data_IF_810474782475
#
_entry.id   IF_810474782475
#
_cell.length_a   1.000
_cell.length_b   1.000
_cell.length_c   1.000
_cell.angle_alpha   90.00
_cell.angle_beta   90.00
_cell.angle_gamma   90.00
#
_symmetry.space_group_name_H-M   'P 1'
#
loop_
_entity.id
_entity.type
_entity.pdbx_description
1 polymer ?
#
# COMPACT_ATOMS: atom_id res chain seq x y z
N UNK A 1 10.65 -3.80 0.88
CA UNK A 1 10.90 -5.22 0.02
C UNK A 1 12.32 -5.97 0.63
N UNK A 2 13.42 -5.10 0.60
CA UNK A 2 14.45 -5.71 1.11
C UNK A 2 14.63 -5.99 2.17
N UNK A 3 14.14 -5.57 3.25
CA UNK A 3 13.85 -6.59 4.72
C UNK A 3 13.35 -7.84 4.86
N UNK A 4 12.04 -7.97 4.22
CA UNK A 4 10.61 -8.81 3.77
C UNK A 4 11.77 -9.79 2.86
N UNK A 5 12.36 -9.91 1.74
CA UNK A 5 13.19 -10.80 0.92
C UNK A 5 14.37 -11.60 1.80
N UNK A 6 15.18 -10.56 2.47
CA UNK A 6 16.01 -11.06 3.53
C UNK A 6 15.67 -11.95 4.23
N UNK A 7 14.81 -12.09 4.47
CA UNK A 7 14.09 -12.74 6.01
C UNK A 7 13.53 -14.28 5.13
N UNK A 8 12.79 -14.18 4.10
CA UNK A 8 11.90 -14.60 3.07
C UNK A 8 12.20 -14.85 2.08
N UNK A 9 13.56 -15.58 1.40
CA UNK A 9 13.74 -15.51 0.28
C UNK A 9 13.47 -16.41 -1.03
N UNK A 10 12.39 -17.19 -0.41
CA UNK A 10 11.60 -18.01 -1.25
C UNK A 10 10.47 -17.50 -1.54
N UNK A 11 10.15 -16.50 -0.67
CA UNK A 11 8.79 -15.86 -0.73
C UNK A 11 8.35 -14.59 -1.69
N UNK A 12 7.80 -14.89 -2.99
CA UNK A 12 8.72 -13.83 -3.69
C UNK A 12 6.73 -13.12 -4.02
N UNK A 13 6.32 -13.26 -3.62
CA UNK A 13 4.66 -13.27 -3.37
C UNK A 13 4.03 -11.73 -3.42
N UNK A 14 4.60 -11.22 -2.83
CA UNK A 14 4.43 -10.01 -2.14
C UNK A 14 5.80 -9.15 -3.14
N UNK A 15 6.51 -9.56 -4.00
CA UNK A 15 7.45 -8.73 -5.14
C UNK A 15 6.39 -8.83 -5.77
N UNK A 16 6.24 -9.36 -6.42
CA UNK A 16 5.24 -10.14 -7.64
C UNK A 16 3.42 -9.33 -7.30
N UNK A 17 2.82 -9.36 -6.24
CA UNK A 17 2.02 -8.26 -6.05
C UNK A 17 2.30 -6.46 -6.61
N UNK A 18 3.44 -6.06 -6.13
CA UNK A 18 3.75 -4.86 -6.07
C UNK A 18 4.15 -4.85 -7.60
N UNK A 19 5.16 -5.27 -8.22
CA UNK A 19 5.40 -5.56 -9.69
C UNK A 19 4.17 -6.02 -10.45
N UNK A 20 3.07 -6.32 -10.41
CA UNK A 20 2.04 -6.96 -11.10
C UNK A 20 0.87 -5.62 -10.33
N UNK A 21 1.09 -5.15 -9.92
CA UNK A 21 -0.13 -3.78 -9.84
C UNK A 21 0.29 -2.28 -10.61
N UNK A 22 2.09 -2.85 -10.25
CA UNK A 22 2.71 -1.71 -10.73
C UNK A 22 2.40 -1.57 -12.68
N UNK A 23 2.54 -2.86 -13.26
CA UNK A 23 2.18 -3.09 -14.14
C UNK A 23 0.26 -2.47 -14.81
N UNK A 24 -0.48 -3.31 -13.79
CA UNK A 24 -2.00 -2.87 -13.59
C UNK A 24 -2.35 -1.56 -13.69
N UNK A 25 -1.39 -0.12 -13.20
CA UNK A 25 -1.39 0.85 -12.70
C UNK A 25 -0.94 1.46 -14.15
N UNK A 26 -0.33 1.34 -15.08
CA UNK A 26 0.35 1.52 -15.87
C UNK A 26 -0.56 1.07 -17.51
N UNK A 27 -1.83 0.20 -16.87
CA UNK A 27 -2.78 0.00 -18.13
C UNK A 27 -2.47 -1.20 -19.21
N UNK A 28 -1.14 -2.03 -19.00
CA UNK A 28 -1.12 -2.71 -19.20
C UNK A 28 -1.31 -4.29 -19.27
N UNK A 29 -1.78 -4.46 -17.87
CA UNK A 29 -2.39 -5.68 -17.91
C UNK A 29 -3.64 -5.71 -16.72
N UNK A 30 -4.73 -6.81 -17.26
CA UNK A 30 -6.13 -6.55 -16.64
C UNK A 30 -6.20 -7.01 -14.79
N UNK A 31 -7.40 -6.11 -14.40
CA UNK A 31 -7.51 -6.37 -12.89
C UNK A 31 -7.41 -7.60 -12.49
N UNK A 32 -7.92 -8.61 -12.87
CA UNK A 32 -7.95 -10.05 -12.11
C UNK A 32 -6.59 -10.34 -12.35
N UNK A 33 -5.45 -9.98 -13.15
CA UNK A 33 -3.96 -10.56 -12.91
C UNK A 33 -3.36 -9.79 -11.49
N UNK A 34 -3.60 -8.64 -11.60
CA UNK A 34 -3.28 -8.05 -10.40
C UNK A 34 -3.74 -8.24 -8.82
N UNK A 35 -5.43 -8.38 -9.18
CA UNK A 35 -6.56 -8.88 -8.20
C UNK A 35 -5.81 -10.19 -7.43
N UNK A 36 -5.41 -11.27 -8.09
CA UNK A 36 -4.69 -12.28 -7.55
C UNK A 36 -3.59 -12.47 -6.76
N UNK A 37 -2.66 -11.70 -7.75
CA UNK A 37 -1.53 -11.37 -7.19
C UNK A 37 -1.64 -10.44 -5.58
N UNK A 38 -2.17 -9.78 -5.46
CA UNK A 38 -2.93 -8.83 -4.16
C UNK A 38 -2.86 -10.06 -3.32
N UNK A 39 -4.31 -10.99 -3.37
CA UNK A 39 -4.87 -12.37 -2.55
C UNK A 39 -3.54 -12.83 -2.56
N UNK A 40 -2.92 -13.05 -3.25
CA UNK A 40 -1.69 -14.21 -2.74
C UNK A 40 -0.95 -13.41 -1.90
N UNK A 41 -0.37 -12.47 -1.99
CA UNK A 41 0.14 -11.32 -1.02
C UNK A 41 -0.73 -11.09 0.42
N UNK A 42 -1.73 -11.17 0.56
CA UNK A 42 -2.22 -11.50 1.83
C UNK A 42 -2.37 -13.18 2.58
N UNK A 43 -2.61 -14.36 1.15
CA UNK A 43 -2.40 -15.10 1.82
C UNK A 43 -1.12 -15.90 2.76
N UNK A 44 -0.03 -15.38 2.76
CA UNK A 44 1.35 -14.89 2.95
C UNK A 44 0.85 -14.99 4.11
N UNK A 45 0.26 -13.70 4.68
CA UNK A 45 0.18 -13.70 6.25
C UNK A 45 -0.28 -14.86 6.93
N UNK A 46 -1.06 -15.60 6.23
CA UNK A 46 -1.62 -16.46 6.53
C UNK A 46 -1.12 -18.08 6.89
N UNK A 47 0.01 -18.31 6.57
CA UNK A 47 1.10 -19.34 6.13
C UNK A 47 2.49 -19.29 6.93
N UNK A 48 3.17 -17.86 7.00
CA UNK A 48 4.06 -17.47 7.81
C UNK A 48 4.06 -17.39 9.50
N UNK A 49 4.06 -18.19 10.36
CA UNK A 49 4.09 -18.09 11.55
C UNK A 49 5.04 -16.46 12.23
N UNK A 50 4.86 -15.72 11.71
CA UNK A 50 5.06 -14.32 11.66
C UNK A 50 4.66 -13.17 11.72
N UNK A 51 4.10 -12.75 13.08
CA UNK A 51 2.98 -11.53 13.27
C UNK A 51 3.60 -9.85 12.08
N UNK A 52 4.98 -9.83 12.34
CA UNK A 52 5.43 -8.74 11.75
C UNK A 52 5.45 -8.78 9.99
N UNK A 53 5.98 -9.83 9.78
CA UNK A 53 5.77 -9.90 8.52
C UNK A 53 4.76 -10.51 7.84
N UNK A 54 3.82 -11.10 8.47
CA UNK A 54 2.59 -11.12 8.37
C UNK A 54 1.58 -9.35 8.20
N UNK A 55 1.49 -8.64 8.94
CA UNK A 55 1.81 -7.58 8.55
C UNK A 55 2.44 -6.98 7.40
N UNK A 56 3.16 -6.89 7.33
CA UNK A 56 3.88 -6.65 6.06
C UNK A 56 3.23 -6.78 4.42
N UNK A 57 2.93 -8.14 4.42
CA UNK A 57 2.21 -8.53 3.65
C UNK A 57 0.90 -8.10 3.63
N UNK A 58 0.16 -7.96 4.55
CA UNK A 58 -1.44 -6.94 4.46
C UNK A 58 -1.16 -5.37 4.00
N UNK A 59 0.23 -5.11 4.60
CA UNK A 59 0.94 -4.08 3.48
C UNK A 59 0.81 -3.78 1.90
N UNK A 60 1.76 -4.64 1.95
CA UNK A 60 2.19 -4.95 0.82
C UNK A 60 0.98 -4.79 -0.16
N UNK A 61 -0.10 -5.94 -0.07
CA UNK A 61 -1.60 -6.10 -0.64
C UNK A 61 -2.47 -5.13 -0.49
N UNK A 62 -2.44 -4.58 0.23
CA UNK A 62 -3.44 -2.66 0.78
C UNK A 62 -2.95 -2.08 -0.56
N UNK A 63 -1.19 -1.76 -0.57
CA UNK A 63 -0.33 -0.86 -1.50
C UNK A 63 -0.91 -1.08 -2.24
N UNK A 64 -0.99 -2.57 -3.51
CA UNK A 64 -1.43 -2.52 -4.58
C UNK A 64 -2.71 -2.43 -5.20
N UNK A 65 -3.62 -2.68 -4.22
CA UNK A 65 -5.12 -2.60 -4.11
C UNK A 65 -5.30 -0.91 -4.20
N UNK A 66 -4.51 -0.14 -4.05
CA UNK A 66 -4.58 1.25 -4.00
C UNK A 66 -5.01 1.73 -5.94
N UNK A 67 -4.78 1.12 -6.10
CA UNK A 67 -4.83 1.09 -7.71
C UNK A 67 -6.60 0.49 -8.24
N UNK A 68 -6.94 -0.18 -7.57
CA UNK A 68 -8.51 -0.45 -7.63
C UNK A 68 -9.18 0.35 -7.21
N UNK A 69 -9.55 0.89 -6.10
CA UNK A 69 -9.94 2.38 -5.23
C UNK A 69 -8.93 2.96 -4.05
N UNK A 70 -9.93 4.12 -3.94
CA UNK A 70 -8.41 5.15 -2.85
C UNK A 70 -8.40 4.47 -1.69
N UNK A 71 -9.75 3.85 -1.05
CA UNK A 71 -9.35 3.55 0.19
C UNK A 71 -8.89 2.65 0.74
N UNK A 72 -8.26 1.60 -0.20
CA UNK A 72 -7.27 0.49 0.01
C UNK A 72 -5.92 1.38 0.65
N UNK A 73 -5.81 2.50 0.11
CA UNK A 73 -4.09 3.05 0.43
C UNK A 73 -4.30 3.36 2.24
N UNK A 74 -5.03 3.46 2.98
CA UNK A 74 -4.83 3.51 4.10
C UNK A 74 -4.36 2.19 4.90
N UNK A 75 -4.49 1.26 4.36
CA UNK A 75 -4.14 -0.05 4.86
C UNK A 75 -2.23 0.00 4.75
N UNK A 76 -1.72 0.28 3.73
CA UNK A 76 -0.89 0.50 3.49
C UNK A 76 0.36 0.92 4.95
N UNK A 77 0.23 2.16 5.62
CA UNK A 77 0.52 2.98 6.72
C UNK A 77 -0.25 1.88 7.89
N UNK A 78 -1.64 1.72 8.13
CA UNK A 78 -1.88 1.02 8.97
C UNK A 78 -1.05 -0.91 9.21
N UNK A 79 -0.91 -1.38 8.04
CA UNK A 79 -0.36 -2.76 8.66
C UNK A 79 1.28 -2.46 8.72
N UNK A 80 1.57 -1.44 8.17
CA UNK A 80 3.26 -1.29 8.43
C UNK A 80 3.84 -0.72 9.70
N UNK A 81 2.90 0.36 9.89
CA UNK A 81 3.12 0.46 11.12
C UNK A 81 2.97 -0.26 12.73
N UNK A 82 1.86 -1.59 11.90
CA UNK A 82 1.29 -2.23 12.54
C UNK A 82 2.82 -3.63 12.89
N UNK A 83 3.37 -3.38 11.56
CA UNK A 83 4.84 -4.27 11.46
C UNK A 83 6.08 -3.54 12.54
N UNK A 84 5.99 -2.83 12.81
CA UNK A 84 6.91 -1.67 13.52
C UNK A 84 6.94 -1.48 14.91
N UNK A 85 5.24 -1.46 15.42
CA UNK A 85 4.67 -1.62 16.72
C UNK A 85 5.13 -3.47 16.92
N UNK A 86 4.98 -4.03 16.38
CA UNK A 86 5.17 -5.61 16.38
C UNK A 86 7.21 -6.06 16.84
N UNK A 87 7.07 -5.64 15.65
CA UNK A 87 9.24 -5.25 15.72
C UNK A 87 9.85 -4.73 16.93
N UNK A 88 9.36 -3.89 17.06
CA UNK A 88 9.49 -2.86 18.67
C UNK A 88 9.43 -3.29 19.94
N UNK A 89 7.90 -4.03 19.70
CA UNK A 89 6.94 -4.06 21.26
C UNK A 89 6.67 -2.68 21.78
N UNK A 90 5.94 -2.83 22.64
CA UNK A 90 5.05 -1.57 23.24
C UNK A 90 5.48 -0.44 23.36
N UNK A 91 7.15 -0.51 24.19
CA UNK A 91 8.05 0.04 25.02
C UNK A 91 9.03 1.08 24.11
N UNK A 92 9.19 1.09 22.99
CA UNK A 92 9.66 1.35 21.79
C UNK A 92 9.16 1.57 20.87
N UNK A 93 7.85 1.45 20.50
CA UNK A 93 7.52 1.62 18.69
C UNK A 93 7.13 3.39 18.49
N UNK A 94 7.08 4.41 19.55
CA UNK A 94 7.12 5.28 19.60
C UNK A 94 7.33 6.26 18.44
N UNK A 95 9.01 6.19 18.92
CA UNK A 95 9.96 6.77 17.67
C UNK A 95 9.96 5.90 16.63
N UNK A 96 10.27 4.94 16.03
CA UNK A 96 9.90 4.67 15.09
C UNK A 96 8.57 4.61 14.08
N UNK A 97 7.18 4.83 15.06
CA UNK A 97 5.82 4.81 14.36
C UNK A 97 6.38 6.40 13.92
N UNK A 98 6.48 7.07 14.42
CA UNK A 98 6.12 9.05 14.05
C UNK A 98 7.63 8.86 13.25
N UNK A 99 8.63 8.17 12.81
CA UNK A 99 9.87 8.50 12.06
C UNK A 99 8.98 8.08 10.74
N UNK A 100 8.10 7.44 10.50
CA UNK A 100 7.15 6.41 9.59
C UNK A 100 6.17 7.25 8.97
N UNK A 101 5.61 7.87 9.90
CA UNK A 101 4.48 8.40 9.86
C UNK A 101 4.80 10.00 8.93
N UNK A 102 5.96 10.69 9.65
CA UNK A 102 6.09 11.85 8.58
C UNK A 102 7.01 10.96 7.48
N UNK A 103 7.72 10.28 7.31
CA UNK A 103 8.18 9.74 6.22
C UNK A 103 6.82 9.99 5.23
N UNK A 104 6.02 9.04 5.46
CA UNK A 104 4.45 9.12 4.63
C UNK A 104 3.88 10.22 4.44
N UNK A 105 4.10 11.38 5.60
CA UNK A 105 3.46 12.58 4.77
C UNK A 105 4.18 13.31 4.03
N UNK A 106 5.53 13.38 3.99
CA UNK A 106 6.42 14.10 3.38
C UNK A 106 6.52 13.38 1.81
N UNK A 107 6.43 12.12 1.65
CA UNK A 107 6.46 11.16 0.54
C UNK A 107 4.71 11.38 -0.26
N UNK A 108 4.02 12.19 0.55
CA UNK A 108 2.68 12.50 -0.12
C UNK A 108 2.41 13.81 -0.54
N UNK A 109 3.32 14.44 0.29
CA UNK A 109 3.42 16.17 0.02
C UNK A 109 4.28 15.89 -1.05
N UNK A 110 5.23 15.54 -1.32
CA UNK A 110 6.11 15.28 -3.07
C UNK A 110 5.67 14.48 -3.91
N UNK A 111 4.73 13.59 -3.64
CA UNK A 111 4.06 13.04 -4.82
C UNK A 111 2.52 14.26 -5.51
N UNK A 112 2.15 15.12 -4.73
CA UNK A 112 1.25 15.80 -5.09
C UNK A 112 1.97 16.95 -5.85
N UNK A 113 3.03 16.98 -5.65
CA UNK A 113 3.99 18.12 -6.65
C UNK A 113 4.60 17.54 -8.08
N UNK A 114 4.79 16.21 -8.10
CA UNK A 114 5.69 15.76 -8.89
C UNK A 114 4.66 14.34 -9.46
N UNK A 115 3.76 14.25 -10.00
CA UNK A 115 3.34 12.86 -10.10
C UNK A 115 2.92 13.01 -11.83
N UNK A 116 3.01 14.07 -12.30
CA UNK A 116 2.84 14.45 -13.78
C UNK A 116 4.58 15.00 -14.30
N UNK A 117 4.77 14.92 -13.30
CA UNK A 117 6.61 15.49 -14.11
C UNK A 117 7.44 14.03 -14.68
N UNK A 118 6.99 12.82 -14.30
CA UNK A 118 7.33 11.51 -14.46
C UNK A 118 7.07 11.04 -16.20
N UNK A 119 6.33 11.86 -17.08
CA UNK A 119 5.75 11.26 -17.80
C UNK A 119 5.36 10.07 -18.08
N UNK A 120 4.91 9.27 -17.05
CA UNK A 120 4.01 8.30 -17.04
C UNK A 120 2.69 7.61 -17.37
N UNK A 121 2.76 7.08 -18.63
CA UNK A 121 1.61 6.07 -19.11
C UNK A 121 0.54 5.71 -18.12
N UNK A 122 0.22 6.08 -17.27
CA UNK A 122 -1.45 5.58 -16.49
C UNK A 122 -2.41 4.78 -17.10
N UNK A 123 -2.78 3.78 -16.85
CA UNK A 123 -4.29 3.45 -16.93
C UNK A 123 -5.16 4.74 -17.34
N UNK A 124 -6.54 4.78 -18.12
CA UNK A 124 -7.04 5.70 -18.62
C UNK A 124 -7.97 5.77 -17.22
N UNK A 125 -8.59 4.55 -16.93
CA UNK A 125 -9.46 4.33 -15.58
C UNK A 125 -9.09 5.33 -14.12
N UNK A 126 -7.28 5.58 -14.03
CA UNK A 126 -6.79 5.95 -12.90
C UNK A 126 -6.85 7.41 -13.33
N UNK A 127 -7.31 8.09 -14.43
CA UNK A 127 -7.39 9.73 -15.19
C UNK A 127 -8.68 10.05 -15.16
N UNK A 128 -9.81 9.25 -14.47
CA UNK A 128 -10.84 9.59 -14.31
C UNK A 128 -11.34 10.09 -13.29
N UNK A 129 -10.94 11.70 -13.28
CA UNK A 129 -11.54 12.48 -12.16
C UNK A 129 -13.40 12.76 -12.32
N UNK A 130 -14.05 12.05 -13.18
CA UNK A 130 -15.37 12.23 -13.48
C UNK A 130 -15.96 11.53 -12.34
N UNK A 131 -15.81 10.36 -11.35
CA UNK A 131 -16.17 9.94 -10.12
C UNK A 131 -15.49 10.57 -8.83
N UNK A 132 -16.54 11.13 -7.58
CA UNK A 132 -16.03 11.96 -6.66
C UNK A 132 -15.13 10.86 -5.66
N UNK A 133 -14.33 11.66 -5.47
CA UNK A 133 -13.41 11.00 -4.16
C UNK A 133 -14.44 10.87 -3.02
N UNK A 134 -14.34 9.00 -2.68
CA UNK A 134 -15.69 8.83 -1.42
C UNK A 134 -15.11 9.56 -0.07
N UNK A 135 -14.13 9.25 -0.24
CA UNK A 135 -13.71 9.31 1.42
C UNK A 135 -13.61 11.24 1.91
N UNK A 136 -12.92 12.43 0.05
CA UNK A 136 -12.93 13.64 0.74
C UNK A 136 -14.75 13.72 1.03
N UNK A 137 -15.50 13.39 0.01
CA UNK A 137 -16.90 13.72 0.81
C UNK A 137 -17.33 13.04 2.07
N UNK A 138 -16.80 11.83 2.26
CA UNK A 138 -16.97 11.38 4.00
C UNK A 138 -16.65 12.27 4.75
N UNK A 139 -15.34 13.09 4.61
CA UNK A 139 -14.40 13.93 5.47
C UNK A 139 -15.58 15.11 5.46
N UNK A 140 -15.53 15.80 4.10
CA UNK A 140 -16.77 17.03 4.23
C UNK A 140 -17.51 17.05 4.73
N UNK A 141 -18.69 16.13 5.26
CA UNK A 141 -19.72 15.58 5.56
C UNK A 141 -19.64 15.78 7.23
N UNK A 142 -18.67 15.10 7.60
CA UNK A 142 -18.29 14.95 8.95
C UNK A 142 -17.95 16.96 9.38
N UNK A 143 -17.45 17.12 8.78
CA UNK A 143 -16.88 18.75 9.20
C UNK A 143 -18.06 19.37 9.61
N UNK A 144 -19.31 19.12 8.06
CA UNK A 144 -20.58 19.75 8.35
C UNK A 144 -21.43 19.30 9.43
N UNK A 145 -21.17 17.74 10.77
CA UNK A 145 -22.15 17.96 11.37
C UNK A 145 -21.60 18.48 12.86
#
# INVERSE_FOLDING_TARGET
>A
LEQFEAKYPDESRPRTCLELCEVWARGKIKMPIAKQAILDSHAVARKIDDNEYGALCHAIGHAGATVHVETHALGLPFYELTAIVLKCGKDNFPKPVSEKINYYYNRLLYWQENTDKLGLDWANFLLDDTKPNKERLLSEKQKTQ
#
